data_IF_835159436397
#
_entry.id   IF_835159436397
#
_cell.length_a   1.000
_cell.length_b   1.000
_cell.length_c   1.000
_cell.angle_alpha   90.00
_cell.angle_beta   90.00
_cell.angle_gamma   90.00
#
_symmetry.space_group_name_H-M   'P 1'
#
loop_
_entity.id
_entity.type
_entity.pdbx_description
1 polymer ?
#
# COMPACT_ATOMS: atom_id res chain seq x y z
N UNK A 1 2.63 -10.44 28.22
CA UNK A 1 1.78 -10.58 27.06
C UNK A 1 1.81 -9.62 25.77
N UNK A 2 2.58 -8.75 26.39
CA UNK A 2 3.02 -8.12 25.26
C UNK A 2 3.19 -8.78 23.90
N UNK A 3 3.79 -9.83 23.72
CA UNK A 3 4.66 -10.73 23.24
C UNK A 3 3.60 -11.13 22.33
N UNK A 4 2.70 -12.42 22.77
CA UNK A 4 1.43 -12.20 21.96
C UNK A 4 0.66 -11.43 21.26
N UNK A 5 0.47 -10.80 21.71
CA UNK A 5 -0.12 -8.92 21.02
C UNK A 5 0.46 -8.96 19.88
N UNK A 6 1.52 -9.06 19.96
CA UNK A 6 2.61 -8.27 18.62
C UNK A 6 2.54 -9.42 17.54
N UNK A 7 2.64 -11.17 17.91
CA UNK A 7 2.85 -11.83 17.40
C UNK A 7 1.95 -12.79 16.29
N UNK A 8 0.53 -11.92 16.87
CA UNK A 8 -1.05 -12.03 16.44
C UNK A 8 -1.14 -10.69 15.26
N UNK A 9 -0.88 -9.49 15.86
CA UNK A 9 -0.98 -8.60 14.96
C UNK A 9 0.24 -8.56 13.14
N UNK A 10 1.35 -9.70 13.63
CA UNK A 10 2.08 -9.60 12.60
C UNK A 10 1.48 -10.89 11.39
N UNK A 11 0.93 -11.54 12.33
CA UNK A 11 0.09 -12.94 11.20
C UNK A 11 -1.08 -11.91 10.86
N UNK A 12 -1.81 -11.45 11.21
CA UNK A 12 -2.60 -10.74 10.80
C UNK A 12 -2.00 -9.70 9.62
N UNK A 13 -1.17 -8.86 9.82
CA UNK A 13 -0.52 -8.20 8.62
C UNK A 13 0.12 -8.90 7.93
N UNK A 14 0.76 -10.03 7.72
CA UNK A 14 1.09 -10.75 6.89
C UNK A 14 -0.64 -11.27 5.81
N UNK A 15 -1.15 -11.83 6.66
CA UNK A 15 -2.24 -12.15 5.54
C UNK A 15 -2.99 -10.59 4.63
N UNK A 16 -3.23 -10.00 5.25
CA UNK A 16 -3.64 -8.55 4.73
C UNK A 16 -2.69 -8.46 3.35
N UNK A 17 -1.35 -8.13 4.33
CA UNK A 17 -0.83 -8.23 2.62
C UNK A 17 -0.33 -8.74 1.70
N UNK A 18 -0.62 -10.36 1.90
CA UNK A 18 -0.81 -11.29 0.81
C UNK A 18 -2.18 -11.00 0.31
N UNK A 19 -3.32 -10.31 0.73
CA UNK A 19 -4.24 -10.04 0.04
C UNK A 19 -4.04 -9.03 -0.66
N UNK A 20 -3.46 -7.78 -0.10
CA UNK A 20 -3.15 -6.79 -1.16
C UNK A 20 -2.42 -6.43 -2.08
N UNK A 21 -1.14 -7.86 -2.27
CA UNK A 21 -0.57 -8.24 -3.57
C UNK A 21 -1.16 -9.32 -4.20
N UNK A 22 -2.17 -9.67 -3.95
CA UNK A 22 -2.63 -10.22 -4.88
C UNK A 22 -3.75 -9.76 -5.61
N UNK A 23 -4.68 -9.12 -4.97
CA UNK A 23 -5.40 -7.39 -5.18
C UNK A 23 -4.41 -6.63 -6.14
N UNK A 24 -3.21 -6.36 -5.85
CA UNK A 24 -2.40 -5.60 -6.80
C UNK A 24 -2.14 -5.73 -8.11
N UNK A 25 -2.03 -7.46 -8.19
CA UNK A 25 -1.51 -8.08 -9.40
C UNK A 25 -2.77 -8.40 -10.05
N UNK A 26 -3.85 -8.87 -9.69
CA UNK A 26 -5.24 -9.21 -10.47
C UNK A 26 -5.18 -7.62 -11.13
N UNK A 27 -5.22 -6.47 -10.21
CA UNK A 27 -5.48 -5.10 -11.00
C UNK A 27 -4.81 -4.72 -12.28
N UNK A 28 -3.56 -5.00 -11.67
CA UNK A 28 -2.10 -5.16 -13.00
C UNK A 28 -2.29 -5.09 -13.95
N UNK A 29 -2.65 -6.84 -14.10
CA UNK A 29 -3.74 -7.58 -15.27
C UNK A 29 -4.63 -7.30 -15.94
N UNK A 30 -5.60 -6.88 -15.48
CA UNK A 30 -6.86 -6.48 -15.89
C UNK A 30 -6.50 -5.26 -16.27
N UNK A 31 -5.76 -4.33 -16.04
CA UNK A 31 -5.71 -2.90 -16.24
C UNK A 31 -4.12 -2.25 -16.92
N UNK A 32 -3.72 -3.16 -17.00
CA UNK A 32 -1.79 -3.03 -17.55
C UNK A 32 -1.39 -1.63 -17.08
N UNK A 33 -1.99 -1.26 -15.67
CA UNK A 33 -1.54 0.05 -14.76
C UNK A 33 -0.56 -0.54 -13.76
N UNK A 34 0.30 0.22 -13.22
CA UNK A 34 1.20 -0.30 -11.99
C UNK A 34 0.35 0.07 -10.87
N UNK A 35 0.42 -0.62 -9.70
CA UNK A 35 -0.49 -0.39 -8.54
C UNK A 35 0.31 -1.08 -7.26
N UNK A 36 0.44 -0.23 -6.23
CA UNK A 36 1.04 -0.25 -5.40
C UNK A 36 0.61 -0.93 -4.05
N UNK A 37 1.07 -1.37 -3.22
CA UNK A 37 0.65 -1.80 -1.64
C UNK A 37 1.59 -0.82 -0.89
N UNK A 38 0.49 -0.14 0.13
CA UNK A 38 0.98 1.21 0.59
C UNK A 38 0.25 0.96 2.03
N UNK A 39 0.92 1.32 3.42
CA UNK A 39 0.50 1.65 4.67
C UNK A 39 -0.05 3.03 4.20
N UNK A 40 -1.26 2.85 4.75
CA UNK A 40 -1.80 4.56 4.65
C UNK A 40 -3.12 4.54 6.32
N UNK A 41 -2.66 5.20 7.38
CA UNK A 41 -3.41 5.37 8.23
C UNK A 41 -3.40 3.80 9.02
N UNK A 42 -2.60 3.09 9.34
CA UNK A 42 -2.59 1.99 9.68
C UNK A 42 -3.02 0.95 8.35
N UNK A 43 -3.46 1.28 7.94
CA UNK A 43 -4.36 0.04 6.82
C UNK A 43 -3.36 -0.33 5.54
N UNK A 44 -3.57 -1.33 5.47
CA UNK A 44 -3.04 -1.53 3.66
C UNK A 44 -4.00 -1.51 2.56
N UNK A 45 -3.50 -0.50 1.63
CA UNK A 45 -4.09 0.12 0.42
C UNK A 45 -3.31 -0.15 -0.50
N UNK A 46 -4.45 -0.50 -1.81
CA UNK A 46 -3.74 -0.78 -2.86
C UNK A 46 -4.21 0.26 -3.72
N UNK A 47 -3.11 1.21 -4.55
CA UNK A 47 -3.44 2.02 -4.82
C UNK A 47 -2.56 2.53 -6.24
N UNK A 48 -3.11 2.65 -7.65
CA UNK A 48 -2.51 3.11 -8.68
C UNK A 48 -1.58 4.44 -8.24
N UNK A 49 -0.35 4.56 -9.75
CA UNK A 49 0.14 5.65 -9.75
C UNK A 49 -0.76 6.95 -9.74
N UNK A 50 -2.12 7.20 -10.86
CA UNK A 50 -2.96 7.82 -10.38
C UNK A 50 -3.97 8.45 -9.08
N UNK A 51 -3.80 7.53 -8.22
CA UNK A 51 -4.78 7.44 -7.33
C UNK A 51 -3.65 8.34 -6.10
N UNK A 52 -2.47 7.58 -6.27
CA UNK A 52 -1.49 8.31 -5.37
C UNK A 52 -1.49 10.23 -5.35
N UNK A 53 -1.51 10.15 -6.93
CA UNK A 53 -1.27 11.80 -6.93
C UNK A 53 -2.61 12.21 -6.70
N UNK A 54 -3.43 11.72 -7.22
CA UNK A 54 -4.65 11.95 -6.41
C UNK A 54 -4.74 12.30 -4.49
N UNK A 55 -4.49 11.55 -4.07
CA UNK A 55 -4.21 11.57 -3.12
C UNK A 55 -3.03 12.56 -2.11
N UNK A 56 -1.72 12.79 -3.22
CA UNK A 56 -1.00 13.96 -2.55
C UNK A 56 -1.62 15.12 -2.85
N UNK A 57 -2.34 15.51 -3.85
CA UNK A 57 -2.77 16.45 -4.04
C UNK A 57 -4.28 17.13 -3.03
N UNK A 58 -4.81 15.61 -2.90
CA UNK A 58 -6.12 15.85 -1.58
C UNK A 58 -5.18 16.38 -0.40
N UNK A 59 -3.55 16.41 -0.01
CA UNK A 59 -3.31 16.64 1.36
C UNK A 59 -3.27 15.25 2.18
N UNK A 60 -3.72 14.06 1.82
CA UNK A 60 -3.86 12.81 2.49
C UNK A 60 -2.55 12.36 3.26
N UNK A 61 -1.13 12.55 2.42
CA UNK A 61 -0.07 12.23 2.76
C UNK A 61 0.58 13.35 3.33
N UNK A 62 1.16 13.38 3.78
CA UNK A 62 2.23 14.55 4.83
C UNK A 62 2.84 15.72 3.85
N UNK A 63 2.45 17.02 4.12
CA UNK A 63 2.24 18.37 3.45
C UNK A 63 3.82 18.12 2.97
N UNK A 64 4.80 18.19 1.48
CA UNK A 64 5.91 18.46 1.10
C UNK A 64 6.51 16.44 0.66
N UNK A 65 5.18 15.57 0.88
CA UNK A 65 5.91 14.40 -0.06
C UNK A 65 5.38 14.42 -2.00
N UNK A 66 6.34 13.71 -2.74
CA UNK A 66 5.90 13.39 -3.70
C UNK A 66 5.66 12.11 -4.04
N UNK A 67 4.85 12.31 -5.11
CA UNK A 67 5.04 10.60 -5.36
C UNK A 67 5.97 9.67 -5.67
N UNK A 68 6.95 10.15 -6.25
CA UNK A 68 8.25 9.33 -5.91
C UNK A 68 8.52 9.05 -4.50
N UNK A 69 8.48 10.10 -3.48
CA UNK A 69 8.91 9.21 -2.15
C UNK A 69 7.81 8.46 -1.50
N UNK A 70 6.61 8.10 -2.28
CA UNK A 70 5.62 7.30 -2.12
C UNK A 70 5.87 6.16 -2.22
N UNK A 71 6.36 6.10 -3.23
CA UNK A 71 6.67 5.01 -4.38
C UNK A 71 7.79 4.03 -3.85
N UNK A 72 9.16 5.22 -3.16
CA UNK A 72 10.00 4.54 -2.29
C UNK A 72 9.75 3.49 -1.41
N UNK A 73 8.49 4.29 -0.35
CA UNK A 73 8.05 3.80 0.98
C UNK A 73 6.87 2.49 -0.05
N UNK A 74 6.71 2.18 -0.99
CA UNK A 74 5.90 0.88 -1.04
C UNK A 74 5.87 -0.25 -0.95
N UNK A 75 5.48 -1.26 -0.16
CA UNK A 75 5.75 -2.61 0.52
C UNK A 75 5.60 -3.27 -0.89
N UNK A 76 5.03 -2.91 -1.79
CA UNK A 76 5.27 -3.93 -3.01
C UNK A 76 4.94 -3.00 -4.06
N UNK A 77 5.28 -3.30 -5.44
CA UNK A 77 5.01 -2.56 -6.46
C UNK A 77 4.84 -3.62 -7.64
N UNK A 78 3.55 -3.58 -8.68
CA UNK A 78 3.45 -4.25 -9.33
C UNK A 78 4.57 -4.09 -10.93
N UNK A 79 4.85 -5.15 -11.70
CA UNK A 79 6.19 -4.72 -12.89
C UNK A 79 5.44 -5.06 -14.03
#
# INVERSE_FOLDING_TARGET
MVKMTRLIKDIIFGFRFRRAVKKADRLHHITHRKYMVLVINKKLEVLSKKEIRQFVANGIFRKGINVQDIERKALYITL
#
